data_IF_876320723948
#
_entry.id   IF_876320723948
#
_cell.length_a   1.000
_cell.length_b   1.000
_cell.length_c   1.000
_cell.angle_alpha   90.00
_cell.angle_beta   90.00
_cell.angle_gamma   90.00
#
_symmetry.space_group_name_H-M   'P 1'
#
loop_
_entity.id
_entity.type
_entity.pdbx_description
1 polymer ?
#
# COMPACT_ATOMS: atom_id res chain seq x y z
N UNK A 1 10.13 -6.58 15.57
CA UNK A 1 9.77 -7.77 14.22
C UNK A 1 9.02 -8.70 14.37
N UNK A 2 7.74 -8.60 14.01
CA UNK A 2 6.72 -9.49 13.88
C UNK A 2 6.63 -10.48 13.23
N UNK A 3 7.07 -11.60 13.52
CA UNK A 3 7.34 -13.28 12.70
C UNK A 3 6.10 -13.25 11.13
N UNK A 4 6.74 -13.38 10.50
CA UNK A 4 5.61 -13.37 9.08
C UNK A 4 4.87 -14.30 9.70
N UNK A 5 3.72 -14.49 10.27
CA UNK A 5 2.30 -15.62 10.18
C UNK A 5 2.08 -16.36 9.17
N UNK A 6 2.49 -17.28 9.59
CA UNK A 6 1.97 -18.44 8.49
C UNK A 6 0.54 -18.53 8.74
N UNK A 7 0.05 -17.25 7.60
CA UNK A 7 -2.10 -17.62 7.65
C UNK A 7 -1.96 -18.11 6.68
N UNK A 8 -2.63 -19.16 6.63
CA UNK A 8 -3.07 -19.80 5.54
C UNK A 8 -3.55 -19.21 4.25
N UNK A 9 -3.33 -19.73 3.02
CA UNK A 9 -3.65 -19.06 1.29
C UNK A 9 -5.38 -18.24 1.39
N UNK A 10 -6.48 -18.90 2.71
CA UNK A 10 -7.44 -18.56 2.26
C UNK A 10 -7.40 -16.95 2.92
N UNK A 11 -7.00 -17.46 4.43
CA UNK A 11 -6.71 -16.13 5.12
C UNK A 11 -5.89 -14.72 4.77
N UNK A 12 -5.21 -15.24 4.08
CA UNK A 12 -4.33 -14.20 3.17
C UNK A 12 -5.07 -13.23 2.00
N UNK A 13 -5.83 -14.42 1.02
CA UNK A 13 -7.00 -13.47 0.36
C UNK A 13 -7.58 -12.90 0.75
N UNK A 14 -8.54 -13.05 1.79
CA UNK A 14 -8.88 -12.18 2.51
C UNK A 14 -8.56 -11.07 3.21
N UNK A 15 -6.91 -11.38 3.39
CA UNK A 15 -6.73 -9.99 5.08
C UNK A 15 -5.27 -9.51 4.33
N UNK A 16 -4.36 -9.97 3.20
CA UNK A 16 -3.22 -9.33 3.30
C UNK A 16 -3.79 -7.88 2.48
N UNK A 17 -2.40 -7.38 2.81
CA UNK A 17 -2.33 -5.69 1.96
C UNK A 17 -3.76 -4.78 2.70
N UNK A 18 -4.76 -5.07 3.28
CA UNK A 18 -6.12 -4.18 3.93
C UNK A 18 -5.87 -3.91 5.77
N UNK A 19 -5.95 -2.70 5.57
CA UNK A 19 -6.16 -2.41 7.09
C UNK A 19 -7.49 -1.77 7.02
N UNK A 20 -8.72 -1.31 8.56
CA UNK A 20 -9.03 -1.21 8.36
C UNK A 20 -8.87 0.87 8.03
N UNK A 21 -9.62 1.38 7.29
CA UNK A 21 -9.87 3.05 6.99
C UNK A 21 -9.87 3.63 8.44
N UNK A 22 -8.58 4.50 8.48
CA UNK A 22 -8.32 5.30 10.04
C UNK A 22 -9.28 6.56 10.06
N UNK A 23 -10.17 6.67 8.82
CA UNK A 23 -11.19 8.21 8.49
C UNK A 23 -12.15 7.21 9.71
N UNK A 24 -12.75 6.21 9.14
CA UNK A 24 -14.07 5.75 9.44
C UNK A 24 -14.56 4.61 9.50
N UNK A 25 -13.24 4.02 10.25
CA UNK A 25 -12.97 2.57 11.04
C UNK A 25 -13.65 1.66 9.88
N UNK A 26 -13.73 1.77 8.29
CA UNK A 26 -14.27 0.65 7.59
C UNK A 26 -13.94 -0.16 7.24
N UNK A 27 -13.78 -1.71 7.37
CA UNK A 27 -12.91 -3.01 6.70
C UNK A 27 -12.69 -3.04 5.35
N UNK A 28 -13.47 -2.71 4.64
CA UNK A 28 -13.10 -3.00 3.22
C UNK A 28 -12.56 -1.18 2.68
N UNK A 29 -11.62 -1.84 1.92
CA UNK A 29 -10.48 -1.10 1.16
C UNK A 29 -11.54 0.56 0.50
N UNK A 30 -11.30 1.80 0.66
CA UNK A 30 -11.58 2.45 0.04
C UNK A 30 -11.72 2.66 -1.51
N UNK A 31 -12.55 2.96 -2.44
CA UNK A 31 -12.13 2.87 -4.00
C UNK A 31 -12.05 4.19 -4.06
N UNK A 32 -10.45 4.19 -4.36
CA UNK A 32 -9.77 5.53 -5.02
C UNK A 32 -9.83 5.64 -6.23
N UNK A 33 -11.15 6.26 -6.79
CA UNK A 33 -11.44 6.65 -8.28
C UNK A 33 -10.69 8.39 -8.48
N UNK A 34 -9.47 8.32 -8.26
CA UNK A 34 -8.84 9.67 -8.77
C UNK A 34 -7.56 9.60 -9.82
N UNK A 35 -7.46 10.47 -10.32
CA UNK A 35 -6.36 10.49 -11.27
C UNK A 35 -5.03 10.84 -10.56
N UNK A 36 -5.18 12.06 -9.75
CA UNK A 36 -3.97 12.81 -9.07
C UNK A 36 -4.56 12.78 -7.41
N UNK A 37 -3.27 12.90 -6.81
CA UNK A 37 -3.33 13.27 -5.18
C UNK A 37 -2.87 14.39 -4.84
N UNK A 38 -3.32 15.44 -3.93
CA UNK A 38 -3.23 16.91 -3.12
C UNK A 38 -1.85 16.52 -2.61
N UNK A 39 -0.66 17.52 -2.76
CA UNK A 39 0.10 17.25 -1.35
C UNK A 39 -0.19 18.59 -0.52
N UNK A 40 0.54 18.14 0.93
CA UNK A 40 -0.02 19.59 1.72
C UNK A 40 1.13 20.55 1.56
N UNK A 41 2.67 19.75 1.48
CA UNK A 41 3.55 21.01 1.29
C UNK A 41 4.60 20.94 0.32
N UNK A 42 4.94 21.67 -0.42
CA UNK A 42 6.78 21.97 -1.29
C UNK A 42 7.03 20.99 -1.03
N UNK A 43 8.21 20.47 0.20
CA UNK A 43 9.41 20.04 0.71
C UNK A 43 8.47 18.14 0.56
N UNK A 44 7.15 18.48 0.87
CA UNK A 44 6.79 17.00 1.02
C UNK A 44 6.40 16.06 -0.48
N UNK A 45 6.32 17.58 -1.59
CA UNK A 45 6.16 16.66 -2.85
C UNK A 45 7.77 16.40 -3.21
N UNK A 46 8.94 17.14 -2.75
CA UNK A 46 10.25 16.74 -3.62
C UNK A 46 10.54 15.66 -2.47
N UNK A 47 10.32 14.79 -1.92
CA UNK A 47 10.68 14.06 -0.67
C UNK A 47 10.04 12.82 -1.27
N UNK A 48 8.69 12.83 -2.17
CA UNK A 48 8.09 11.51 -2.88
C UNK A 48 8.77 11.66 -4.21
N UNK A 49 9.16 12.53 -5.31
CA UNK A 49 9.93 12.95 -6.34
C UNK A 49 11.08 12.14 -6.34
N UNK A 50 11.96 12.60 -5.35
CA UNK A 50 13.32 11.83 -4.98
C UNK A 50 13.09 10.51 -4.45
N UNK A 51 11.82 9.60 -4.16
CA UNK A 51 11.61 8.39 -3.77
C UNK A 51 12.18 8.50 -2.41
N UNK A 52 12.44 9.47 -1.75
CA UNK A 52 12.60 9.40 0.21
C UNK A 52 11.56 9.06 0.98
N UNK A 53 10.63 9.55 0.36
CA UNK A 53 8.87 9.05 1.17
C UNK A 53 8.22 8.64 0.62
N UNK A 54 7.60 7.81 0.90
CA UNK A 54 6.40 6.56 0.45
C UNK A 54 4.98 7.33 0.05
N UNK A 55 4.23 7.80 -0.82
CA UNK A 55 3.01 8.45 -0.65
C UNK A 55 2.78 8.41 -2.37
N UNK A 56 1.49 8.90 -2.58
CA UNK A 56 0.65 9.16 -4.04
C UNK A 56 0.74 9.98 -4.85
N UNK A 57 1.53 10.36 -5.99
CA UNK A 57 1.68 11.37 -6.71
C UNK A 57 0.02 11.50 -7.52
N UNK A 58 0.10 10.27 -9.02
CA UNK A 58 -0.45 9.98 -9.94
C UNK A 58 -0.45 8.60 -10.00
N UNK A 59 -2.25 8.04 -10.37
CA UNK A 59 -2.74 6.75 -10.24
C UNK A 59 -1.88 5.81 -11.22
N UNK A 60 -1.43 6.54 -12.40
CA UNK A 60 -0.67 5.85 -13.26
C UNK A 60 0.68 5.42 -12.62
N UNK A 61 1.12 5.88 -11.41
CA UNK A 61 2.44 5.78 -10.73
C UNK A 61 1.73 4.42 -9.77
N UNK A 62 0.54 5.16 -8.80
CA UNK A 62 0.38 4.83 -7.72
C UNK A 62 -0.95 4.98 -7.10
N UNK A 63 -1.90 3.81 -6.98
CA UNK A 63 -3.16 3.88 -6.22
C UNK A 63 -3.49 3.52 -5.32
N UNK A 64 -3.81 4.06 -4.35
CA UNK A 64 -4.29 3.19 -2.49
C UNK A 64 -4.69 2.50 -2.69
N UNK A 65 -6.08 1.59 -3.52
CA UNK A 65 -6.49 0.79 -4.13
C UNK A 65 -5.93 -0.76 -4.45
N UNK A 66 -5.09 0.13 -5.45
CA UNK A 66 -3.84 -0.69 -6.40
C UNK A 66 -2.98 -1.35 -5.69
N UNK A 67 -1.99 -0.52 -4.40
CA UNK A 67 -1.20 -1.08 -3.53
C UNK A 67 -2.16 -2.41 -2.83
N UNK A 68 -3.37 -2.08 -2.25
CA UNK A 68 -3.43 -3.25 -1.47
C UNK A 68 -3.67 -4.68 -2.24
N UNK A 69 -3.91 -4.32 -3.47
CA UNK A 69 -3.99 -5.68 -4.79
C UNK A 69 -2.69 -6.22 -4.36
N UNK A 70 -1.62 -5.11 -5.12
CA UNK A 70 -0.24 -5.65 -4.66
C UNK A 70 0.37 -6.50 -3.91
N UNK A 71 0.08 -5.42 -2.62
CA UNK A 71 0.38 -6.44 -1.67
C UNK A 71 0.04 -7.63 -1.04
N UNK A 72 -1.40 -7.94 -1.71
CA UNK A 72 -2.29 -9.36 -1.26
C UNK A 72 -1.27 -9.90 -2.16
N UNK A 73 -1.02 -9.99 -3.63
CA UNK A 73 -0.63 -10.78 -4.69
C UNK A 73 0.64 -11.12 -4.37
N UNK A 74 1.59 -10.00 -3.81
CA UNK A 74 2.85 -10.70 -3.59
C UNK A 74 2.94 -10.84 -2.19
N UNK A 75 2.55 -11.49 -0.98
CA UNK A 75 1.81 -12.24 -0.12
C UNK A 75 1.35 -13.71 -0.28
N UNK A 76 0.52 -13.80 -1.17
CA UNK A 76 0.03 -14.83 -2.00
C UNK A 76 1.25 -15.69 -2.69
N UNK A 77 2.21 -15.10 -3.35
CA UNK A 77 3.33 -15.37 -4.06
C UNK A 77 4.78 -15.66 -3.65
N UNK A 78 4.61 -15.04 -1.71
CA UNK A 78 5.88 -15.38 -1.27
C UNK A 78 6.85 -14.52 -1.82
N UNK A 79 5.90 -13.17 -2.86
CA UNK A 79 7.20 -12.49 -3.35
C UNK A 79 7.39 -11.27 -2.49
N UNK A 80 8.97 -10.49 -2.37
CA UNK A 80 8.74 -9.17 -2.05
C UNK A 80 8.35 -7.87 -1.95
N UNK A 81 6.94 -8.19 -2.75
CA UNK A 81 6.28 -7.19 -3.11
C UNK A 81 6.78 -6.89 -4.65
N UNK A 82 5.17 -7.11 -5.28
CA UNK A 82 5.05 -7.17 -6.75
C UNK A 82 4.93 -5.47 -7.23
N UNK A 83 6.05 -5.62 -8.58
CA UNK A 83 6.15 -4.71 -9.68
C UNK A 83 6.14 -3.12 -8.86
N UNK A 84 6.18 -3.23 -7.63
CA UNK A 84 5.85 -1.16 -6.92
C UNK A 84 6.86 -1.61 -5.35
N UNK A 85 7.50 -1.37 -4.98
CA UNK A 85 8.96 -1.57 -3.90
C UNK A 85 8.70 -0.38 -2.93
N UNK A 86 7.17 0.37 -3.09
CA UNK A 86 8.06 1.76 -2.14
C UNK A 86 6.43 1.44 -1.23
N UNK A 87 5.89 0.80 -1.01
CA UNK A 87 5.04 0.68 0.27
C UNK A 87 5.43 -0.67 0.87
N UNK A 88 6.51 -1.66 0.38
CA UNK A 88 6.58 -2.75 1.25
C UNK A 88 7.69 -2.85 2.19
N UNK A 89 8.87 -1.54 2.06
CA UNK A 89 9.68 -1.43 2.61
C UNK A 89 9.77 -1.00 3.97
N UNK A 90 9.11 -0.09 4.70
CA UNK A 90 8.85 0.43 6.27
C UNK A 90 7.93 0.65 6.63
N UNK A 91 6.82 -0.25 6.56
CA UNK A 91 5.65 -0.68 6.82
C UNK A 91 5.47 -2.68 7.78
N UNK A 92 6.62 -2.93 7.38
CA UNK A 92 6.57 -4.33 8.55
C UNK A 92 7.84 -3.99 9.90
N UNK A 93 7.20 -2.86 10.78
CA UNK A 93 8.19 -2.84 12.09
C UNK A 93 6.79 -2.69 12.49
#
# INVERSE_FOLDING_TARGET
>A
MAKPSNFKFDTLSLHAGQRPDPSTGARATPIYQSASFVFRDTDFAVGLFNIERAGHVYSRLSNPTTAVLEERIAALENGLGALQPLVVRRQCI
#
